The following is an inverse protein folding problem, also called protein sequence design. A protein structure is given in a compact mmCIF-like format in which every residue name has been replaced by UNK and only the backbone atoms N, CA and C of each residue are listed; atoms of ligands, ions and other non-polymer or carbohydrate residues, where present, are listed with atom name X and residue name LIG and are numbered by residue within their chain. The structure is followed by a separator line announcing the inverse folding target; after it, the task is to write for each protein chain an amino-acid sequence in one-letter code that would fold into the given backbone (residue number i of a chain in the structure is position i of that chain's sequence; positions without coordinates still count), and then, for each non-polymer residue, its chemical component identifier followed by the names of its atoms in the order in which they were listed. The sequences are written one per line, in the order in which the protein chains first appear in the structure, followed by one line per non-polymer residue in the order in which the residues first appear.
data_IF_709795584942
#
_entry.id   IF_709795584942
#
_cell.length_a   1.000
_cell.length_b   1.000
_cell.length_c   1.000
_cell.angle_alpha   90.00
_cell.angle_beta   90.00
_cell.angle_gamma   90.00
#
_symmetry.space_group_name_H-M   'P 1'
#
loop_
_entity.id
_entity.type
_entity.pdbx_description
1 polymer ?
#
# COMPACT_ATOMS: atom_id res chain seq x y z
N UNK A 1 -0.91 5.31 51.65
CA UNK A 1 -1.91 4.71 51.51
C UNK A 1 -3.36 5.20 51.16
N UNK A 2 -3.58 5.91 52.77
CA UNK A 2 -4.96 6.65 52.87
C UNK A 2 -5.42 7.82 52.24
N UNK A 3 -3.84 8.60 51.67
CA UNK A 3 -4.56 9.59 50.87
C UNK A 3 -4.47 9.70 49.54
N UNK A 4 -4.08 8.03 48.93
CA UNK A 4 -4.38 7.73 47.57
C UNK A 4 -6.27 7.19 47.35
N UNK A 5 -6.53 6.54 48.65
CA UNK A 5 -7.75 6.06 48.73
C UNK A 5 -8.85 7.43 49.01
N UNK A 6 -8.63 8.13 49.91
CA UNK A 6 -9.16 9.68 50.04
C UNK A 6 -9.55 10.08 48.14
N UNK A 7 -8.40 10.58 47.49
CA UNK A 7 -8.24 10.85 46.44
C UNK A 7 -9.42 10.19 45.43
N UNK A 8 -9.08 9.22 45.40
CA UNK A 8 -10.05 7.67 44.20
C UNK A 8 -11.29 8.31 44.92
N UNK A 9 -11.87 8.04 46.13
CA UNK A 9 -13.17 8.47 46.53
C UNK A 9 -13.89 9.84 46.46
N UNK A 10 -13.00 10.89 46.60
CA UNK A 10 -13.31 12.10 45.95
C UNK A 10 -13.17 13.12 44.82
N UNK A 11 -12.52 12.18 44.10
CA UNK A 11 -12.50 12.35 42.59
C UNK A 11 -13.79 12.69 41.80
N UNK A 12 -14.94 11.86 41.85
CA UNK A 12 -15.97 11.90 41.06
C UNK A 12 -16.66 13.03 41.07
N UNK A 13 -16.64 13.59 42.46
CA UNK A 13 -17.34 14.45 42.87
C UNK A 13 -16.93 15.94 42.88
N UNK A 14 -15.64 16.04 42.82
CA UNK A 14 -14.52 17.10 42.71
C UNK A 14 -15.05 18.09 41.65
N UNK A 15 -15.11 19.53 41.47
CA UNK A 15 -14.91 20.50 40.79
C UNK A 15 -13.22 20.22 39.87
N UNK A 16 -13.52 21.22 38.41
CA UNK A 16 -11.98 21.10 37.87
C UNK A 16 -10.62 21.76 38.94
N UNK A 17 -11.07 22.54 39.47
CA UNK A 17 -10.20 22.97 40.30
C UNK A 17 -9.50 21.94 41.35
N UNK A 18 -10.31 21.63 42.12
CA UNK A 18 -9.98 19.98 43.20
C UNK A 18 -9.36 19.08 42.26
N UNK A 19 -10.30 18.55 40.99
CA UNK A 19 -9.05 17.74 40.47
C UNK A 19 -7.66 17.87 40.04
N UNK A 20 -7.29 19.34 39.67
CA UNK A 20 -5.92 19.14 39.42
C UNK A 20 -5.43 19.48 40.80
N UNK A 21 -5.82 19.72 41.88
CA UNK A 21 -5.23 19.69 43.07
C UNK A 21 -5.20 18.24 43.35
N UNK A 22 -6.22 17.18 43.04
CA UNK A 22 -5.80 16.30 43.01
C UNK A 22 -4.69 15.64 42.86
N UNK A 23 -4.49 15.39 42.07
CA UNK A 23 -3.63 15.18 40.61
C UNK A 23 -2.40 15.17 40.47
N UNK A 24 -2.24 16.84 41.30
CA UNK A 24 -0.79 18.09 41.40
C UNK A 24 -0.22 16.87 42.90
N UNK A 25 -0.98 16.62 43.61
CA UNK A 25 -0.59 15.47 44.88
C UNK A 25 -0.05 14.57 44.38
N UNK A 26 -1.34 13.84 43.65
CA UNK A 26 -0.22 12.29 43.35
C UNK A 26 0.43 12.53 42.71
N UNK A 27 0.95 13.65 41.74
CA UNK A 27 2.58 13.81 41.27
C UNK A 27 3.88 14.02 41.91
N UNK A 28 3.36 14.67 43.05
CA UNK A 28 4.15 14.74 43.90
C UNK A 28 4.37 13.82 45.07
N UNK A 29 3.86 12.95 45.25
CA UNK A 29 3.39 11.65 45.83
C UNK A 29 4.41 10.69 45.20
N UNK A 30 4.13 10.47 43.77
CA UNK A 30 4.75 9.86 43.02
C UNK A 30 6.10 9.92 43.14
N UNK A 31 7.07 11.38 42.64
CA UNK A 31 8.19 12.03 43.18
C UNK A 31 8.83 11.82 44.00
N UNK A 32 8.19 11.56 45.71
CA UNK A 32 8.64 11.65 46.58
C UNK A 32 8.75 9.51 46.64
N UNK A 33 8.02 8.81 46.20
CA UNK A 33 8.31 7.24 46.38
C UNK A 33 8.77 6.50 45.48
N UNK A 34 9.38 6.95 44.33
CA UNK A 34 10.41 7.08 43.30
C UNK A 34 11.86 7.17 43.95
N UNK A 35 12.42 8.42 44.86
CA UNK A 35 13.52 8.35 45.35
C UNK A 35 13.98 7.49 46.51
N UNK A 36 12.94 7.14 47.09
CA UNK A 36 13.10 6.15 48.39
C UNK A 36 12.86 4.73 47.97
N UNK A 37 13.18 3.89 46.90
CA UNK A 37 12.75 2.69 46.46
C UNK A 37 11.39 1.93 47.32
N UNK A 38 10.66 3.04 47.91
CA UNK A 38 9.36 2.69 48.12
C UNK A 38 8.15 2.48 47.37
N UNK A 39 8.75 2.47 45.81
CA UNK A 39 7.42 2.95 44.94
C UNK A 39 7.04 2.11 44.62
N UNK A 40 7.30 0.65 44.76
CA UNK A 40 6.23 -0.43 44.46
C UNK A 40 4.74 -0.79 45.86
N UNK A 41 5.55 -0.16 47.25
CA UNK A 41 4.08 -0.57 47.80
C UNK A 41 2.88 0.49 48.37
N UNK A 42 3.17 1.39 47.32
CA UNK A 42 2.24 2.54 47.33
C UNK A 42 1.16 2.78 45.97
N UNK A 43 1.29 1.71 45.26
CA UNK A 43 0.83 2.01 43.60
C UNK A 43 0.16 3.48 43.28
N UNK A 44 1.12 4.32 43.59
CA UNK A 44 0.50 5.97 42.85
C UNK A 44 -0.02 5.81 41.73
N UNK A 45 0.52 5.09 40.81
CA UNK A 45 0.13 4.92 39.39
C UNK A 45 -0.87 4.53 39.21
N UNK A 46 -1.21 3.69 39.90
CA UNK A 46 -2.63 2.71 39.73
C UNK A 46 -3.56 3.59 40.45
N UNK A 47 -3.60 4.36 41.41
CA UNK A 47 -4.30 5.40 41.96
C UNK A 47 -4.64 6.61 40.69
N UNK A 48 -3.62 6.90 40.06
CA UNK A 48 -3.91 7.65 38.98
C UNK A 48 -4.51 7.26 37.73
N UNK A 49 -4.69 6.04 37.79
CA UNK A 49 -5.16 5.72 36.56
C UNK A 49 -6.99 5.30 37.08
N UNK A 50 -6.68 4.98 38.08
CA UNK A 50 -8.49 5.08 38.96
C UNK A 50 -8.86 6.26 39.00
N UNK A 51 -8.34 7.39 39.21
CA UNK A 51 -8.72 8.32 39.48
C UNK A 51 -9.23 9.33 38.21
N UNK A 52 -8.53 8.77 36.90
CA UNK A 52 -9.00 9.15 35.38
C UNK A 52 -10.02 8.30 35.23
N UNK A 53 -10.11 7.10 35.11
CA UNK A 53 -11.22 6.15 35.06
C UNK A 53 -12.39 6.45 35.89
N UNK A 54 -12.39 7.62 36.86
CA UNK A 54 -13.64 7.84 37.96
C UNK A 54 -14.12 8.94 37.49
N UNK A 55 -13.27 10.31 37.00
CA UNK A 55 -13.67 11.54 36.91
C UNK A 55 -15.08 11.77 35.60
N UNK A 56 -15.80 12.73 36.24
CA UNK A 56 -16.98 13.01 35.24
C UNK A 56 -16.76 13.20 33.92
N UNK A 57 -17.22 12.00 32.72
CA UNK A 57 -17.19 12.87 31.38
C UNK A 57 -18.40 13.14 31.06
N UNK A 58 -18.54 14.19 29.98
CA UNK A 58 -17.87 15.44 29.85
C UNK A 58 -17.77 16.25 30.30
N UNK A 59 -17.96 17.31 31.24
CA UNK A 59 -17.52 18.29 32.15
C UNK A 59 -15.86 18.22 33.10
N UNK A 60 -15.33 16.96 32.64
CA UNK A 60 -13.77 17.04 33.65
C UNK A 60 -13.28 16.57 32.32
N UNK A 61 -13.41 17.00 31.06
CA UNK A 61 -12.47 16.15 29.70
C UNK A 61 -11.36 17.08 29.33
N UNK A 62 -11.38 18.36 29.99
CA UNK A 62 -9.63 18.75 30.15
C UNK A 62 -8.95 18.48 31.21
N UNK A 63 -9.14 18.39 32.24
CA UNK A 63 -8.26 17.06 33.14
C UNK A 63 -8.06 15.98 33.01
N UNK A 64 -9.23 15.81 32.08
CA UNK A 64 -8.74 14.06 31.62
C UNK A 64 -7.55 14.23 30.26
N UNK A 65 -7.89 14.94 29.68
CA UNK A 65 -6.82 15.31 28.23
C UNK A 65 -5.93 15.53 28.88
N UNK A 66 -5.25 16.64 29.60
CA UNK A 66 -4.21 17.26 30.02
C UNK A 66 -3.49 15.74 31.10
N UNK A 67 -4.25 15.09 32.02
CA UNK A 67 -3.31 14.45 32.89
C UNK A 67 -3.44 13.08 32.24
N UNK A 68 -4.19 12.51 31.06
CA UNK A 68 -3.72 11.58 30.34
C UNK A 68 -2.29 12.03 29.30
N UNK A 69 -2.22 13.03 28.12
CA UNK A 69 -0.80 13.17 28.02
C UNK A 69 0.50 13.60 28.70
N UNK A 70 0.06 13.79 30.01
CA UNK A 70 1.20 14.25 31.00
C UNK A 70 1.65 12.44 31.32
N UNK A 71 0.43 11.69 31.91
CA UNK A 71 0.65 10.11 31.74
C UNK A 71 1.14 9.15 30.43
N UNK A 72 0.93 9.46 29.40
CA UNK A 72 1.84 8.96 27.85
C UNK A 72 3.30 9.63 27.86
N UNK A 73 3.18 10.93 28.64
CA UNK A 73 4.81 11.40 28.11
C UNK A 73 5.58 10.51 29.49
N UNK A 74 5.40 10.45 30.81
CA UNK A 74 6.15 10.33 31.66
C UNK A 74 6.15 8.67 32.04
N UNK A 75 4.70 7.70 32.11
CA UNK A 75 4.29 6.40 32.39
C UNK A 75 4.08 5.74 31.36
N UNK A 76 3.85 5.45 29.95
CA UNK A 76 3.37 4.95 29.23
C UNK A 76 2.82 3.40 29.51
N UNK A 77 3.60 2.91 30.26
CA UNK A 77 3.35 1.80 30.51
C UNK A 77 1.81 1.12 31.44
N UNK A 78 1.24 2.63 32.12
CA UNK A 78 -0.02 2.69 32.67
C UNK A 78 -0.92 2.94 32.00
N UNK A 79 -0.79 3.23 30.80
CA UNK A 79 -1.93 3.87 29.98
C UNK A 79 -2.99 2.81 29.81
N UNK A 80 -2.94 1.32 29.55
CA UNK A 80 -3.39 0.07 29.25
C UNK A 80 -4.38 -0.04 30.24
N UNK A 81 -4.06 0.37 31.66
CA UNK A 81 -5.62 0.88 32.68
C UNK A 81 -6.59 1.82 32.51
N UNK A 82 -6.37 2.98 31.43
CA UNK A 82 -7.09 3.59 31.15
C UNK A 82 -8.08 3.75 30.33
N UNK A 83 -9.32 3.58 30.27
CA UNK A 83 -10.40 3.65 29.56
C UNK A 83 -10.67 4.59 28.62
N UNK A 84 -9.65 4.95 27.89
CA UNK A 84 -9.84 5.69 26.82
C UNK A 84 -11.15 6.50 26.31
N UNK A 85 -11.81 5.26 25.72
CA UNK A 85 -13.42 4.41 25.14
C UNK A 85 -14.17 5.29 25.62
N UNK A 86 -14.20 5.71 27.08
CA UNK A 86 -15.02 6.32 27.97
C UNK A 86 -15.17 7.86 27.19
N UNK A 87 -13.46 8.47 27.17
CA UNK A 87 -13.54 9.41 27.16
C UNK A 87 -14.22 9.76 25.67
N UNK A 88 -13.43 9.24 24.55
CA UNK A 88 -13.85 9.12 23.67
C UNK A 88 -15.60 9.50 22.92
N UNK A 89 -15.90 8.04 23.51
CA UNK A 89 -17.55 8.52 23.45
C UNK A 89 -18.45 9.43 24.09
N UNK A 90 -17.79 9.81 25.38
CA UNK A 90 -18.66 10.93 26.24
C UNK A 90 -18.11 12.50 25.66
N UNK A 91 -17.12 12.80 25.29
CA UNK A 91 -16.40 13.91 24.43
C UNK A 91 -16.88 14.71 23.77
N UNK A 92 -17.11 16.24 23.53
CA UNK A 92 -17.56 16.48 21.99
C UNK A 92 -16.67 16.52 21.08
N UNK A 93 -17.22 16.71 20.00
CA UNK A 93 -16.53 16.50 18.74
C UNK A 93 -15.02 17.49 18.88
N UNK A 94 -15.25 18.75 19.43
CA UNK A 94 -14.53 19.52 19.48
C UNK A 94 -13.16 19.36 20.41
N UNK A 95 -13.68 18.78 21.44
CA UNK A 95 -12.77 18.13 22.70
C UNK A 95 -11.95 17.33 21.99
N UNK A 96 -12.38 16.07 21.33
CA UNK A 96 -11.57 14.67 20.95
C UNK A 96 -11.11 15.63 19.87
N UNK A 97 -11.59 16.06 19.28
CA UNK A 97 -10.16 16.58 17.70
C UNK A 97 -9.04 17.55 18.71
N UNK A 98 -9.20 18.42 19.28
CA UNK A 98 -8.19 18.61 20.48
C UNK A 98 -7.27 17.94 21.19
N UNK A 99 -7.69 17.10 21.69
CA UNK A 99 -7.53 15.97 22.51
C UNK A 99 -6.32 15.08 21.24
N UNK A 100 -7.03 14.89 20.14
CA UNK A 100 -6.20 14.19 19.49
C UNK A 100 -5.09 14.54 18.68
N UNK A 101 -4.80 16.13 18.65
CA UNK A 101 -3.82 17.36 17.88
C UNK A 101 -3.08 17.31 19.29
N UNK A 102 -3.16 17.24 20.64
CA UNK A 102 -2.58 16.89 21.57
C UNK A 102 -1.31 15.58 21.69
N UNK A 103 -2.19 14.80 21.12
CA UNK A 103 -1.35 13.25 21.17
C UNK A 103 -0.97 12.67 19.84
N UNK A 104 -0.70 13.77 18.70
CA UNK A 104 -0.17 13.78 17.62
C UNK A 104 1.44 13.25 17.21
N UNK A 105 2.53 13.31 17.86
CA UNK A 105 3.63 13.17 18.51
C UNK A 105 3.70 12.06 19.04
N UNK A 106 2.69 11.65 19.67
CA UNK A 106 2.98 10.93 21.15
C UNK A 106 3.68 9.61 20.77
N UNK A 107 4.46 8.90 21.22
CA UNK A 107 5.79 7.90 21.13
C UNK A 107 5.26 6.49 21.27
N UNK A 108 3.67 6.31 21.96
CA UNK A 108 3.16 5.06 22.69
C UNK A 108 1.34 5.07 22.15
N UNK A 109 1.33 3.85 22.05
CA UNK A 109 0.44 2.92 21.02
C UNK A 109 -0.58 2.78 22.30
N UNK A 110 -1.91 4.18 22.02
CA UNK A 110 -3.44 4.53 22.44
C UNK A 110 -3.95 3.19 22.56
N UNK A 111 -4.47 2.64 23.49
CA UNK A 111 -5.50 2.15 23.78
C UNK A 111 -7.16 2.17 22.54
N UNK A 112 -7.84 1.33 23.10
CA UNK A 112 -9.29 1.68 22.74
C UNK A 112 -9.89 2.30 20.99
N UNK A 113 -10.76 3.02 21.43
CA UNK A 113 -11.50 3.46 19.90
C UNK A 113 -10.67 4.42 19.60
N UNK A 114 -9.83 5.45 19.90
CA UNK A 114 -9.68 6.30 19.38
C UNK A 114 -8.78 6.83 18.06
N UNK A 115 -8.12 6.00 17.93
CA UNK A 115 -7.69 5.34 16.40
C UNK A 115 -8.40 5.53 15.54
N UNK A 116 -9.67 4.54 15.59
CA UNK A 116 -10.94 4.39 14.81
C UNK A 116 -11.28 5.90 14.46
N UNK A 117 -11.85 6.73 15.61
CA UNK A 117 -12.47 7.89 15.36
C UNK A 117 -11.49 8.81 14.93
N UNK A 118 -9.80 8.94 15.15
CA UNK A 118 -9.07 9.84 14.62
C UNK A 118 -9.06 9.51 13.20
N UNK A 119 -9.19 8.07 12.48
CA UNK A 119 -8.88 7.57 11.38
C UNK A 119 -10.20 8.18 10.74
N UNK A 120 -11.59 8.09 10.81
CA UNK A 120 -12.75 8.43 10.70
C UNK A 120 -12.56 10.05 10.32
N UNK A 121 -12.05 10.94 11.03
CA UNK A 121 -12.26 11.91 11.08
C UNK A 121 -10.95 12.89 10.62
N UNK A 122 -9.95 11.69 10.23
CA UNK A 122 -8.89 12.02 8.96
C UNK A 122 -9.38 11.83 7.57
N UNK A 123 -10.48 10.29 7.52
CA UNK A 123 -10.85 10.62 6.33
C UNK A 123 -12.34 11.68 6.02
N UNK A 124 -12.66 12.22 6.53
CA UNK A 124 -13.46 13.18 6.43
C UNK A 124 -12.74 14.52 6.16
N UNK A 125 -11.55 14.81 6.47
CA UNK A 125 -10.70 16.27 7.12
C UNK A 125 -9.68 15.75 6.20
N UNK A 126 -9.55 14.93 4.61
CA UNK A 126 -8.10 15.20 4.74
C UNK A 126 -6.95 15.70 4.76
N UNK A 127 -7.35 17.20 4.27
CA UNK A 127 -6.45 18.28 4.70
C UNK A 127 -5.88 18.64 6.40
N UNK A 128 -6.67 18.14 6.91
CA UNK A 128 -6.26 18.46 8.75
C UNK A 128 -4.84 17.30 8.77
N UNK A 129 -3.84 18.33 8.80
CA UNK A 129 -2.29 17.56 8.60
C UNK A 129 -1.63 17.18 10.20
N UNK A 130 -2.73 17.73 11.22
CA UNK A 130 -2.55 17.04 12.94
C UNK A 130 -3.19 15.51 13.20
N UNK A 131 -4.30 15.41 12.34
CA UNK A 131 -5.25 14.25 12.29
C UNK A 131 -4.33 12.80 11.54
N UNK A 132 -3.72 13.65 10.28
CA UNK A 132 -2.82 13.15 9.45
C UNK A 132 -1.55 12.51 10.70
N UNK A 133 -1.22 13.27 11.25
CA UNK A 133 0.34 13.26 11.92
C UNK A 133 -0.38 11.88 13.21
N UNK A 134 -0.80 12.08 13.46
CA UNK A 134 -1.36 11.20 14.61
C UNK A 134 -1.94 9.91 14.47
N UNK A 135 -2.61 9.78 13.07
CA UNK A 135 -3.12 8.65 12.17
C UNK A 135 -1.79 7.95 12.08
N UNK A 136 -1.21 8.45 11.16
CA UNK A 136 0.56 7.89 10.90
C UNK A 136 1.30 7.81 12.21
N UNK A 137 1.43 8.11 13.22
CA UNK A 137 2.10 8.24 14.09
C UNK A 137 1.62 6.70 14.69
N UNK A 138 0.13 6.89 15.25
CA UNK A 138 -0.17 5.60 16.23
C UNK A 138 0.01 4.32 15.22
N UNK A 139 -0.18 4.50 13.84
CA UNK A 139 -0.05 3.14 13.12
C UNK A 139 1.76 3.09 13.02
N UNK A 140 2.41 3.89 12.85
CA UNK A 140 3.84 3.34 12.96
C UNK A 140 4.29 2.59 14.45
N UNK A 141 3.86 3.67 15.34
CA UNK A 141 3.86 2.68 16.73
C UNK A 141 3.82 1.51 16.81
N UNK A 142 2.21 0.85 16.40
CA UNK A 142 1.75 -0.42 17.14
C UNK A 142 2.34 -0.90 15.79
N UNK A 143 2.70 -0.94 15.28
CA UNK A 143 3.77 -1.18 13.77
C UNK A 143 5.08 -1.80 15.20
N UNK A 144 5.84 -0.77 15.51
CA UNK A 144 6.91 -0.87 16.18
C UNK A 144 7.05 -1.84 16.79
N UNK A 145 5.37 -1.99 18.22
CA UNK A 145 5.05 -2.66 18.61
C UNK A 145 4.97 -3.63 18.28
N UNK A 146 4.67 -4.41 17.32
CA UNK A 146 3.94 -5.88 16.75
C UNK A 146 2.59 -5.74 16.70
N UNK A 147 1.84 -5.00 17.43
CA UNK A 147 0.83 -4.75 17.94
C UNK A 147 -0.57 -5.67 16.30
N UNK A 148 -1.02 -6.33 17.03
CA UNK A 148 -2.00 -7.53 16.15
C UNK A 148 -2.43 -6.72 15.36
N UNK A 149 -3.05 -5.42 15.77
CA UNK A 149 -4.54 -4.47 15.19
C UNK A 149 -3.21 -3.77 13.97
N UNK A 150 -2.50 -3.56 14.11
CA UNK A 150 -1.88 -2.53 13.81
C UNK A 150 -2.00 -2.15 12.07
N UNK A 151 -1.60 -3.65 11.48
CA UNK A 151 -1.75 -4.44 10.10
C UNK A 151 -3.55 -4.25 9.92
N UNK A 152 -4.37 -4.40 10.51
CA UNK A 152 -5.25 -4.38 10.39
C UNK A 152 -6.24 -2.61 10.11
N UNK A 153 -5.79 -1.87 10.62
CA UNK A 153 -6.07 -0.49 11.27
C UNK A 153 -5.17 0.09 10.17
N UNK A 154 -3.87 -0.29 9.11
CA UNK A 154 -3.44 0.09 8.26
C UNK A 154 -4.14 -0.18 7.07
N UNK A 155 -4.58 -1.77 6.45
CA UNK A 155 -5.26 -1.64 5.90
C UNK A 155 -7.07 -1.47 5.66
N UNK A 156 -7.58 -1.77 6.48
CA UNK A 156 -8.77 -0.39 6.18
C UNK A 156 -8.38 0.89 6.30
N UNK A 157 -7.36 1.97 6.97
CA UNK A 157 -7.34 2.96 6.32
C UNK A 157 -6.98 3.00 5.09
N UNK A 158 -6.14 2.42 4.02
CA UNK A 158 -6.32 2.27 2.99
C UNK A 158 -7.35 1.89 1.96
N UNK A 159 -8.08 1.21 2.90
CA UNK A 159 -9.29 0.49 2.33
C UNK A 159 -10.44 1.84 1.92
N UNK A 160 -10.70 2.78 3.13
CA UNK A 160 -11.08 3.53 3.22
C UNK A 160 -10.93 5.16 2.63
N UNK A 161 -9.62 5.22 2.10
CA UNK A 161 -8.75 6.08 1.15
C UNK A 161 -9.27 6.05 -0.51
N UNK A 162 -9.05 4.45 -0.84
CA UNK A 162 -9.26 4.19 -2.14
C UNK A 162 -10.68 4.09 -2.25
N UNK A 163 -11.55 3.57 -1.35
CA UNK A 163 -13.13 3.85 -1.79
C UNK A 163 -13.87 5.03 -1.97
N UNK A 164 -13.23 6.14 -1.54
CA UNK A 164 -13.89 7.28 -1.50
C UNK A 164 -13.65 8.23 -2.78
N UNK A 165 -13.32 7.59 -3.82
CA UNK A 165 -12.42 8.19 -4.78
C UNK A 165 -11.28 8.71 -4.20
N UNK A 166 -10.18 8.61 -5.04
CA UNK A 166 -8.79 8.66 -4.53
C UNK A 166 -8.43 10.27 -4.78
N UNK A 167 -8.73 10.81 -3.43
CA UNK A 167 -7.88 12.28 -3.62
C UNK A 167 -6.31 11.50 -3.34
N UNK A 168 -5.84 11.59 -4.56
CA UNK A 168 -4.55 11.01 -4.32
C UNK A 168 -3.39 11.89 -3.22
N UNK A 169 -3.79 13.05 -3.62
CA UNK A 169 -3.26 13.74 -2.40
C UNK A 169 -3.27 12.64 -0.63
N UNK A 170 -4.44 12.51 -0.46
CA UNK A 170 -4.81 11.48 0.95
C UNK A 170 -3.93 10.14 1.01
N UNK A 171 -3.71 9.98 -0.53
CA UNK A 171 -3.09 8.37 -0.06
C UNK A 171 -1.34 8.99 -0.70
N UNK A 172 -1.05 9.70 -1.57
CA UNK A 172 0.04 10.00 -1.12
C UNK A 172 0.42 10.52 0.28
N UNK A 173 0.27 11.47 1.26
CA UNK A 173 0.81 11.85 2.21
C UNK A 173 0.40 10.87 3.33
N UNK A 174 -0.37 9.87 3.65
CA UNK A 174 -0.93 9.55 4.49
C UNK A 174 0.30 7.75 4.05
N UNK A 175 0.44 7.51 2.69
CA UNK A 175 1.71 6.79 2.44
C UNK A 175 3.07 6.96 2.61
N UNK A 176 3.62 7.84 2.41
CA UNK A 176 4.63 8.70 2.27
C UNK A 176 5.01 8.68 3.84
N UNK A 177 3.88 9.19 4.76
CA UNK A 177 4.02 9.75 6.04
C UNK A 177 4.27 7.85 7.14
N UNK A 178 3.66 7.13 6.67
CA UNK A 178 3.91 5.69 7.23
C UNK A 178 5.23 5.41 6.57
N UNK A 179 5.90 5.27 5.32
CA UNK A 179 6.90 4.57 4.63
C UNK A 179 8.26 6.03 5.23
N UNK A 180 8.43 6.73 5.58
CA UNK A 180 9.40 7.94 6.35
C UNK A 180 9.24 7.36 7.75
N UNK A 181 8.72 6.63 8.28
CA UNK A 181 8.62 6.22 9.65
C UNK A 181 8.75 4.85 10.02
N UNK A 182 8.94 4.35 9.11
CA UNK A 182 9.26 2.48 9.27
C UNK A 182 10.79 2.13 8.95
N UNK A 183 11.13 1.60 10.46
CA UNK A 183 12.64 0.72 10.46
C UNK A 183 12.82 -0.11 9.28
N UNK A 184 13.73 -0.41 9.84
CA UNK A 184 14.64 -1.67 8.72
C UNK A 184 13.77 -2.82 9.67
N UNK A 185 12.80 -3.39 10.41
CA UNK A 185 12.65 -4.34 11.22
C UNK A 185 10.85 -4.65 10.50
N UNK A 186 10.49 -3.52 9.78
CA UNK A 186 9.29 -3.39 9.21
C UNK A 186 9.19 -2.99 7.66
N UNK A 187 10.48 -3.76 7.17
CA UNK A 187 9.99 -3.25 5.40
C UNK A 187 8.82 -4.34 4.71
N UNK A 188 8.66 -5.16 5.81
CA UNK A 188 7.28 -6.31 4.86
C UNK A 188 6.04 -5.35 4.99
N UNK A 189 5.83 -4.53 6.10
CA UNK A 189 4.74 -3.16 5.67
C UNK A 189 4.98 -2.94 4.14
N UNK A 190 5.92 -2.04 3.71
CA UNK A 190 6.01 -1.69 2.86
C UNK A 190 5.73 -2.90 1.26
N UNK A 191 5.89 -3.96 1.75
CA UNK A 191 5.03 -4.72 0.25
C UNK A 191 3.75 -4.42 0.25
N UNK A 192 2.79 -4.05 1.07
CA UNK A 192 1.83 -3.91 1.50
C UNK A 192 1.11 -3.18 0.31
N UNK A 193 2.09 -1.84 0.02
CA UNK A 193 1.89 -0.58 -0.60
C UNK A 193 2.21 -0.57 -2.16
N UNK A 194 3.12 -1.84 -2.04
CA UNK A 194 3.70 -2.33 -3.87
C UNK A 194 2.27 -2.19 -4.73
N UNK A 195 1.41 -2.88 -4.79
CA UNK A 195 -0.08 -2.43 -5.93
C UNK A 195 -0.31 -1.32 -5.63
N UNK A 196 -0.43 -0.51 -4.60
CA UNK A 196 -0.74 1.06 -4.92
C UNK A 196 0.52 2.30 -5.38
N UNK A 197 2.13 1.62 -5.23
CA UNK A 197 2.45 2.37 -6.05
C UNK A 197 2.59 1.98 -7.12
N UNK A 198 2.51 0.80 -7.99
CA UNK A 198 2.20 0.42 -9.52
C UNK A 198 1.07 1.23 -10.20
N UNK A 199 0.07 1.27 -9.07
CA UNK A 199 -0.80 1.80 -9.50
C UNK A 199 -0.95 3.42 -9.60
N UNK A 200 0.05 3.91 -8.57
CA UNK A 200 0.35 5.34 -8.89
C UNK A 200 1.34 5.92 -9.74
N UNK A 201 1.86 5.15 -10.33
CA UNK A 201 3.18 5.47 -11.48
C UNK A 201 2.05 5.44 -12.50
N UNK A 202 1.35 4.42 -12.50
CA UNK A 202 0.32 4.62 -13.80
C UNK A 202 -0.37 5.56 -14.01
N UNK A 203 -0.86 5.57 -13.22
CA UNK A 203 -2.18 6.52 -12.87
C UNK A 203 -1.61 8.24 -13.03
N UNK A 204 -1.03 8.87 -11.95
CA UNK A 204 -0.66 9.83 -11.72
C UNK A 204 1.08 10.50 -11.95
N UNK A 205 1.59 9.70 -12.40
CA UNK A 205 2.92 9.84 -12.52
C UNK A 205 3.27 11.17 -13.34
N UNK A 206 2.71 12.07 -14.74
CA UNK A 206 3.10 12.99 -15.25
C UNK A 206 2.11 13.95 -14.39
N UNK A 207 0.75 14.39 -14.01
CA UNK A 207 -0.19 14.96 -13.17
C UNK A 207 0.47 15.16 -11.65
N UNK A 208 1.14 14.44 -10.92
CA UNK A 208 1.91 14.52 -9.69
C UNK A 208 2.92 13.67 -9.86
N UNK A 209 3.70 14.15 -10.83
CA UNK A 209 5.15 14.06 -10.59
C UNK A 209 5.92 14.01 -9.29
N UNK A 210 5.85 15.19 -8.26
CA UNK A 210 6.70 15.37 -7.07
C UNK A 210 6.36 14.26 -5.96
N UNK A 211 5.26 13.90 -6.09
CA UNK A 211 4.53 13.21 -4.88
C UNK A 211 4.85 11.56 -5.37
N UNK A 212 4.52 11.60 -6.41
CA UNK A 212 4.72 10.06 -6.98
C UNK A 212 6.73 9.76 -6.91
N UNK A 213 7.46 10.38 -7.30
CA UNK A 213 8.37 10.69 -7.28
C UNK A 213 9.40 10.33 -5.77
N UNK A 214 8.43 10.83 -4.61
CA UNK A 214 8.67 10.64 -3.84
C UNK A 214 8.19 9.15 -3.03
N UNK A 215 6.99 8.95 -3.29
CA UNK A 215 6.59 7.57 -3.38
C UNK A 215 7.26 6.63 -3.24
N UNK A 216 7.71 6.62 -5.01
CA UNK A 216 8.43 5.68 -5.36
C UNK A 216 10.03 5.58 -5.10
N UNK A 217 10.72 6.92 -4.60
CA UNK A 217 11.61 6.81 -3.60
C UNK A 217 11.65 5.83 -2.49
N UNK A 218 10.82 6.46 -1.43
CA UNK A 218 10.82 5.71 -0.18
C UNK A 218 10.24 4.60 -0.12
N UNK A 219 9.34 4.11 -1.28
CA UNK A 219 9.02 2.38 -1.07
C UNK A 219 10.16 2.01 -2.16
N UNK A 220 10.74 2.18 -3.01
CA UNK A 220 11.78 1.72 -3.11
C UNK A 220 13.36 1.20 -2.25
N UNK A 221 13.31 2.37 -1.69
CA UNK A 221 14.59 1.97 -0.49
C UNK A 221 13.71 0.63 0.93
N UNK A 222 12.65 0.63 0.63
CA UNK A 222 12.26 -0.02 1.67
C UNK A 222 12.30 -1.95 0.98
N UNK A 223 11.98 -1.61 -0.88
CA UNK A 223 11.48 -2.83 -1.15
C UNK A 223 13.11 -3.21 -1.28
N UNK A 224 14.61 -2.70 -1.98
CA UNK A 224 15.63 -2.82 -2.41
C UNK A 224 16.47 -3.41 -1.17
N UNK A 225 15.66 -3.25 0.11
CA UNK A 225 16.19 -3.83 0.95
C UNK A 225 16.05 -5.31 1.54
N UNK A 226 14.37 -5.56 0.94
CA UNK A 226 13.69 -7.25 0.73
C UNK A 226 14.93 -8.02 -0.41
N UNK A 227 14.75 -7.21 -1.61
CA UNK A 227 15.21 -7.47 -2.69
C UNK A 227 17.07 -7.78 -2.42
N UNK A 228 17.80 -7.00 -1.85
CA UNK A 228 19.36 -7.33 -1.37
C UNK A 228 19.30 -8.22 -0.15
N UNK A 229 18.81 -8.81 0.36
CA UNK A 229 18.59 -9.98 0.65
C UNK A 229 18.75 -11.46 -0.24
N UNK A 230 18.34 -10.77 -1.56
CA UNK A 230 18.63 -11.93 -2.42
C UNK A 230 18.88 -11.57 -3.87
N UNK A 231 19.63 -10.25 -3.88
CA UNK A 231 20.37 -10.48 -5.25
C UNK A 231 21.65 -9.13 -4.99
N UNK A 232 22.72 -10.08 -4.76
CA UNK A 232 24.04 -9.28 -4.01
C UNK A 232 24.49 -8.57 -5.08
N UNK A 233 24.06 -8.45 -6.68
CA UNK A 233 24.62 -8.10 -7.80
C UNK A 233 23.69 -6.91 -8.51
N UNK A 234 23.04 -5.84 -8.11
CA UNK A 234 21.86 -4.88 -8.37
C UNK A 234 22.62 -3.99 -8.78
N UNK A 235 23.07 -3.43 -9.75
CA UNK A 235 23.39 -2.14 -10.33
C UNK A 235 22.33 -0.67 -9.49
N UNK A 236 23.48 0.11 -8.95
CA UNK A 236 22.28 1.38 -8.27
C UNK A 236 21.52 1.83 -9.38
N UNK A 237 20.43 1.90 -9.37
CA UNK A 237 19.85 2.97 -10.31
C UNK A 237 19.36 4.25 -9.35
N UNK A 238 19.95 5.61 -10.00
CA UNK A 238 19.52 7.13 -9.87
C UNK A 238 18.33 7.20 -9.69
N UNK A 239 17.80 7.77 -9.20
CA UNK A 239 15.84 8.08 -8.71
C UNK A 239 16.33 9.93 -9.45
N UNK A 240 15.70 9.81 -10.40
CA UNK A 240 15.92 11.03 -11.67
C UNK A 240 14.37 11.41 -11.35
N UNK A 241 13.69 13.12 -11.64
CA UNK A 241 13.06 12.97 -11.99
C UNK A 241 12.54 12.88 -13.60
N UNK A 242 10.87 12.26 -13.41
CA UNK A 242 10.50 11.61 -14.48
C UNK A 242 10.67 10.19 -14.65
N UNK A 243 11.22 9.51 -13.94
CA UNK A 243 11.49 8.38 -13.75
C UNK A 243 10.55 7.28 -13.15
N UNK A 244 9.83 7.57 -12.20
CA UNK A 244 9.41 6.91 -11.54
C UNK A 244 8.47 5.02 -12.04
N UNK A 245 8.40 5.50 -13.59
CA UNK A 245 7.92 4.51 -14.65
C UNK A 245 9.37 3.04 -14.79
N UNK A 246 10.87 4.00 -14.24
CA UNK A 246 11.86 2.76 -14.91
C UNK A 246 11.95 2.05 -13.73
N UNK A 247 11.06 2.77 -12.37
CA UNK A 247 11.58 2.11 -11.14
C UNK A 247 10.93 1.24 -10.96
N UNK A 248 9.46 1.04 -11.60
CA UNK A 248 8.46 0.00 -11.52
C UNK A 248 8.85 -1.11 -12.42
N UNK A 249 9.24 -0.54 -14.11
CA UNK A 249 9.94 -1.67 -14.87
C UNK A 249 11.09 -2.30 -14.13
N UNK A 250 12.06 -1.82 -13.50
CA UNK A 250 13.06 -2.62 -13.01
C UNK A 250 12.54 -3.56 -11.71
N UNK A 251 11.51 -2.99 -10.76
CA UNK A 251 10.99 -4.05 -9.96
C UNK A 251 10.60 -5.19 -10.83
N UNK A 252 9.64 -5.32 -11.85
CA UNK A 252 9.91 -6.49 -12.75
C UNK A 252 10.98 -7.04 -13.24
N UNK A 253 11.87 -6.51 -13.83
CA UNK A 253 13.68 -7.02 -14.32
C UNK A 253 14.05 -7.84 -13.04
N UNK A 254 14.15 -7.20 -12.13
CA UNK A 254 14.55 -7.96 -10.71
C UNK A 254 13.86 -9.16 -10.67
N UNK A 255 12.44 -9.10 -10.50
CA UNK A 255 11.56 -10.26 -10.42
C UNK A 255 12.32 -11.13 -11.10
N UNK A 256 12.21 -11.12 -12.72
CA UNK A 256 12.11 -11.57 -13.90
C UNK A 256 13.56 -12.51 -13.65
N UNK A 257 14.92 -11.49 -13.57
CA UNK A 257 15.61 -12.30 -13.65
C UNK A 257 16.83 -13.70 -13.01
N UNK A 258 15.64 -14.57 -12.48
CA UNK A 258 15.13 -15.90 -12.25
C UNK A 258 16.88 -15.60 -10.89
N UNK A 259 17.24 -14.86 -10.47
CA UNK A 259 18.12 -15.02 -9.13
C UNK A 259 17.67 -15.36 -7.64
N UNK A 260 16.09 -14.84 -8.02
CA UNK A 260 15.40 -15.84 -6.45
C UNK A 260 14.93 -17.16 -7.24
N UNK A 261 14.65 -18.29 -5.78
CA UNK A 261 13.73 -18.70 -5.74
C UNK A 261 12.08 -19.32 -6.50
N UNK A 262 11.86 -19.73 -7.03
CA UNK A 262 11.13 -19.73 -7.89
C UNK A 262 9.35 -19.36 -6.83
N UNK A 263 9.16 -20.37 -5.59
CA UNK A 263 8.42 -20.21 -4.63
C UNK A 263 7.78 -18.44 -3.91
N UNK A 264 9.06 -18.03 -3.90
CA UNK A 264 9.35 -16.71 -2.93
C UNK A 264 8.87 -15.37 -4.36
N UNK A 265 9.61 -15.76 -5.57
CA UNK A 265 9.29 -15.08 -6.32
C UNK A 265 7.22 -14.90 -7.01
N UNK A 266 6.70 -16.18 -7.00
CA UNK A 266 5.60 -16.37 -7.27
C UNK A 266 5.01 -15.51 -5.98
N UNK A 267 5.35 -15.39 -4.82
CA UNK A 267 4.61 -14.55 -3.79
C UNK A 267 4.32 -13.16 -3.62
N UNK A 268 5.52 -12.95 -3.78
CA UNK A 268 5.78 -11.86 -4.09
C UNK A 268 5.01 -10.93 -5.35
N UNK A 269 4.91 -11.50 -6.43
CA UNK A 269 4.39 -11.14 -7.73
C UNK A 269 2.64 -11.43 -7.12
N UNK A 270 2.30 -12.38 -7.40
CA UNK A 270 0.55 -12.64 -6.52
C UNK A 270 0.37 -11.21 -5.13
N UNK A 271 0.99 -11.00 -4.65
CA UNK A 271 0.87 -9.91 -3.57
C UNK A 271 0.99 -8.53 -4.39
N UNK A 272 1.95 -8.03 -5.50
CA UNK A 272 2.07 -7.08 -6.02
C UNK A 272 1.06 -6.97 -7.00
N UNK A 273 0.60 -7.97 -7.75
CA UNK A 273 -0.28 -7.86 -8.90
C UNK A 273 -1.77 -8.50 -8.56
N UNK A 274 -2.28 -8.51 -7.68
CA UNK A 274 -3.43 -9.35 -7.47
C UNK A 274 -4.83 -9.24 -8.08
N UNK A 275 -5.88 -9.45 -8.27
CA UNK A 275 -6.58 -9.49 -9.21
C UNK A 275 -7.50 -7.99 -9.13
N UNK A 276 -7.27 -7.37 -8.17
CA UNK A 276 -7.74 -6.53 -7.61
C UNK A 276 -7.02 -4.99 -8.39
N UNK A 277 -5.95 -4.98 -8.53
CA UNK A 277 -4.67 -4.11 -9.13
C UNK A 277 -5.20 -4.55 -10.89
N UNK A 278 -5.29 -5.53 -11.39
CA UNK A 278 -5.45 -5.78 -12.55
C UNK A 278 -6.86 -5.28 -13.04
N UNK A 279 -8.05 -5.15 -11.72
CA UNK A 279 -8.98 -4.44 -12.34
C UNK A 279 -8.99 -2.85 -12.53
N UNK A 280 -7.86 -2.48 -11.79
CA UNK A 280 -7.58 -0.84 -11.81
C UNK A 280 -6.52 -0.63 -13.30
N UNK A 281 -6.04 -1.67 -13.79
CA UNK A 281 -5.26 -1.33 -14.38
C UNK A 281 -5.91 -0.86 -15.61
N UNK A 282 -7.38 -2.02 -15.84
CA UNK A 282 -8.22 -2.47 -16.87
C UNK A 282 -9.46 -1.00 -16.44
N UNK A 283 -9.18 -0.17 -15.92
CA UNK A 283 -9.87 1.19 -15.40
C UNK A 283 -9.24 2.24 -16.18
N UNK A 284 -8.06 2.10 -15.80
CA UNK A 284 -6.98 3.27 -16.55
C UNK A 284 -6.83 3.05 -18.09
N UNK A 285 -7.25 1.62 -18.44
CA UNK A 285 -6.92 1.88 -20.18
C UNK A 285 -8.91 2.45 -20.39
N UNK A 286 -9.64 3.08 -19.71
CA UNK A 286 -10.67 3.17 -20.19
C UNK A 286 -10.57 4.73 -20.32
N UNK A 287 -9.18 5.57 -19.86
CA UNK A 287 -8.95 6.39 -20.13
C UNK A 287 -9.30 7.10 -21.31
N UNK A 288 -9.62 8.61 -21.01
CA UNK A 288 -9.41 9.32 -22.13
C UNK A 288 -8.02 9.82 -22.49
N UNK A 289 -7.13 9.98 -21.53
CA UNK A 289 -5.69 10.90 -21.76
C UNK A 289 -4.62 9.58 -22.22
N UNK A 290 -4.33 10.11 -23.35
CA UNK A 290 -3.55 9.39 -23.96
C UNK A 290 -1.85 9.26 -23.07
N UNK A 291 -1.47 9.74 -22.65
CA UNK A 291 -0.18 10.11 -21.92
C UNK A 291 -0.43 8.55 -20.84
N UNK A 292 -1.65 8.54 -20.15
CA UNK A 292 -1.97 7.40 -19.02
C UNK A 292 -1.91 6.20 -19.90
N UNK A 293 -2.55 5.83 -21.12
CA UNK A 293 -2.82 5.05 -22.37
C UNK A 293 -1.62 4.19 -22.60
N UNK A 294 -1.07 5.00 -23.26
CA UNK A 294 0.32 4.90 -23.74
C UNK A 294 1.33 4.44 -22.28
N UNK A 295 1.60 5.06 -21.21
CA UNK A 295 2.00 4.53 -20.28
C UNK A 295 1.80 2.85 -19.19
N UNK A 296 0.60 3.03 -19.25
CA UNK A 296 -0.34 1.59 -19.02
C UNK A 296 0.62 0.34 -19.85
N UNK A 297 0.33 0.81 -20.90
CA UNK A 297 0.52 -0.38 -22.27
C UNK A 297 1.81 -0.24 -22.19
N UNK A 298 2.91 0.52 -21.87
CA UNK A 298 4.48 0.42 -21.69
C UNK A 298 5.04 -0.35 -20.76
N UNK A 299 4.37 0.12 -19.77
CA UNK A 299 4.52 -0.79 -18.30
C UNK A 299 4.57 -2.33 -18.11
N UNK A 300 2.97 -2.75 -18.53
CA UNK A 300 2.11 -3.71 -18.37
C UNK A 300 3.19 -4.54 -19.28
N UNK A 301 3.55 -3.88 -20.92
CA UNK A 301 4.17 -4.90 -21.73
C UNK A 301 5.38 -5.61 -20.97
N UNK A 302 6.27 -4.47 -20.43
CA UNK A 302 7.64 -4.58 -19.48
C UNK A 302 7.51 -5.96 -18.18
N UNK A 303 6.06 -5.68 -17.64
CA UNK A 303 5.86 -6.54 -16.60
C UNK A 303 5.53 -8.41 -17.29
N UNK A 304 4.98 -7.85 -18.26
CA UNK A 304 4.48 -9.52 -18.92
C UNK A 304 5.51 -10.32 -19.90
N UNK A 305 6.74 -8.98 -20.24
CA UNK A 305 7.62 -9.80 -20.94
C UNK A 305 8.50 -10.35 -19.72
N UNK A 306 8.82 -9.48 -18.71
CA UNK A 306 9.87 -10.18 -17.46
C UNK A 306 8.93 -11.08 -16.53
N UNK A 307 7.78 -11.33 -16.14
CA UNK A 307 7.24 -11.99 -15.27
C UNK A 307 5.87 -12.88 -16.01
N UNK A 308 5.50 -12.78 -16.77
CA UNK A 308 4.43 -13.71 -17.80
C UNK A 308 4.66 -14.88 -17.39
N UNK A 309 5.56 -15.40 -17.16
CA UNK A 309 5.42 -17.25 -17.08
C UNK A 309 4.98 -17.04 -15.55
N UNK A 310 5.63 -16.60 -14.58
CA UNK A 310 5.13 -16.68 -12.95
C UNK A 310 3.85 -16.27 -13.01
N UNK A 311 3.05 -15.08 -13.88
CA UNK A 311 1.61 -14.69 -13.67
C UNK A 311 1.14 -15.57 -14.08
N UNK A 312 1.33 -16.81 -14.83
CA UNK A 312 0.75 -17.66 -15.76
C UNK A 312 0.65 -18.53 -15.20
N UNK A 313 1.47 -18.78 -14.04
CA UNK A 313 1.19 -20.08 -12.84
C UNK A 313 1.31 -19.52 -12.36
N UNK A 314 0.79 -18.66 -11.56
CA UNK A 314 0.03 -17.98 -10.34
C UNK A 314 -1.43 -18.40 -10.83
N UNK A 315 -1.40 -17.88 -11.80
CA UNK A 315 -3.17 -17.80 -12.42
C UNK A 315 -3.35 -19.39 -12.51
N UNK A 316 -3.18 -20.56 -13.04
CA UNK A 316 -3.54 -21.28 -13.38
C UNK A 316 -3.36 -22.10 -12.10
N UNK A 317 -2.70 -22.07 -10.89
CA UNK A 317 -3.09 -22.44 -9.62
C UNK A 317 -3.69 -21.76 -8.73
N UNK A 318 -4.59 -20.53 -8.92
CA UNK A 318 -5.84 -19.51 -8.73
C UNK A 318 -6.75 -20.09 -9.32
N UNK A 319 -6.80 -20.60 -10.34
CA UNK A 319 -7.79 -20.53 -11.64
C UNK A 319 -8.77 -21.82 -11.45
N UNK A 320 -8.23 -22.82 -10.50
CA UNK A 320 -8.63 -24.15 -9.44
C UNK A 320 -9.74 -23.47 -8.59
N UNK A 321 -9.89 -22.54 -7.84
CA UNK A 321 -10.90 -21.53 -6.98
C UNK A 321 -11.88 -20.86 -7.60
N UNK A 322 -11.28 -19.77 -8.68
CA UNK A 322 -11.90 -18.74 -8.75
C UNK A 322 -12.11 -18.50 -10.19
N UNK A 323 -11.70 -19.56 -10.80
CA UNK A 323 -11.91 -19.53 -12.56
C UNK A 323 -10.92 -18.63 -13.27
N UNK A 324 -9.96 -19.04 -14.06
CA UNK A 324 -9.15 -18.42 -14.88
C UNK A 324 -9.19 -17.19 -15.86
N UNK A 325 -10.39 -16.94 -16.00
CA UNK A 325 -11.68 -15.41 -16.34
C UNK A 325 -10.99 -14.59 -15.32
N UNK A 326 -11.26 -14.83 -13.87
CA UNK A 326 -10.66 -14.09 -12.67
C UNK A 326 -9.41 -13.93 -12.24
N UNK A 327 -8.51 -14.12 -12.88
CA UNK A 327 -6.76 -14.03 -12.72
C UNK A 327 -6.29 -12.77 -13.58
N UNK A 328 -5.44 -12.37 -12.61
CA UNK A 328 -4.69 -10.99 -12.99
C UNK A 328 -4.28 -11.54 -14.16
N UNK A 329 -3.34 -12.31 -14.64
CA UNK A 329 -2.90 -12.31 -15.54
C UNK A 329 -4.24 -12.57 -16.78
N UNK A 330 -4.74 -12.92 -16.74
CA UNK A 330 -5.90 -12.88 -18.16
C UNK A 330 -6.70 -11.59 -18.36
N UNK A 331 -7.15 -10.70 -17.28
CA UNK A 331 -7.63 -10.09 -17.39
C UNK A 331 -6.71 -8.80 -17.86
N UNK A 332 -5.38 -8.66 -17.30
CA UNK A 332 -4.67 -7.95 -17.77
C UNK A 332 -4.20 -7.80 -19.34
N UNK A 333 -4.03 -9.37 -19.61
CA UNK A 333 -3.70 -9.37 -21.22
C UNK A 333 -4.80 -9.41 -21.93
N UNK A 334 -5.78 -9.46 -21.19
CA UNK A 334 -7.20 -9.34 -22.27
C UNK A 334 -7.91 -7.61 -22.59
N UNK A 335 -7.82 -6.65 -21.24
CA UNK A 335 -7.36 -5.38 -21.22
C UNK A 335 -6.30 -4.39 -22.65
N UNK A 336 -5.43 -4.65 -22.65
CA UNK A 336 -4.11 -4.47 -23.35
C UNK A 336 -4.08 -4.94 -24.69
N UNK A 337 -4.64 -6.40 -24.91
CA UNK A 337 -5.12 -6.42 -26.71
C UNK A 337 -6.15 -5.50 -26.69
N UNK A 338 -7.11 -5.49 -26.05
CA UNK A 338 -8.81 -4.89 -26.18
C UNK A 338 -7.92 -3.30 -26.81
N UNK A 339 -7.37 -2.84 -26.13
CA UNK A 339 -7.38 -1.26 -25.79
C UNK A 339 -5.99 -1.47 -26.88
N UNK A 340 -5.07 -2.28 -27.26
CA UNK A 340 -4.13 -1.97 -28.92
C UNK A 340 -5.25 -2.42 -30.22
N UNK A 341 -6.15 -3.19 -30.04
CA UNK A 341 -6.71 -3.36 -30.85
C UNK A 341 -8.08 -2.30 -31.53
N UNK A 342 -8.48 -1.82 -30.20
CA UNK A 342 -9.96 -0.66 -30.69
C UNK A 342 -9.38 0.56 -30.35
N UNK A 343 -8.60 0.66 -29.41
CA UNK A 343 -8.15 2.43 -29.23
C UNK A 343 -7.82 3.27 -30.44
N UNK A 344 -7.65 4.37 -29.89
CA UNK A 344 -7.09 5.55 -31.25
C UNK A 344 -5.54 5.72 -30.69
N UNK A 345 -4.70 4.80 -30.96
CA UNK A 345 -3.58 5.40 -30.28
C UNK A 345 -3.00 5.86 -31.60
N UNK A 346 -1.56 6.36 -31.35
CA UNK A 346 -0.63 6.50 -32.38
C UNK A 346 -0.38 5.51 -32.76
N UNK A 347 -0.04 5.38 -34.58
CA UNK A 347 1.23 4.04 -35.25
C UNK A 347 2.11 4.15 -34.74
N UNK A 348 2.99 5.06 -34.29
CA UNK A 348 4.25 5.19 -34.02
C UNK A 348 4.55 4.14 -32.23
N UNK A 349 3.58 4.63 -31.77
CA UNK A 349 3.17 4.21 -30.01
C UNK A 349 3.11 2.56 -30.87
N UNK A 350 2.01 2.11 -31.38
CA UNK A 350 1.60 0.68 -31.84
C UNK A 350 3.24 -0.28 -32.33
N UNK A 351 3.68 0.62 -33.21
CA UNK A 351 4.61 -0.01 -33.97
C UNK A 351 5.83 -0.91 -32.76
N UNK A 352 6.29 0.21 -31.45
CA UNK A 352 6.98 -0.11 -30.67
C UNK A 352 6.41 -1.15 -29.74
N UNK A 353 4.94 -0.87 -29.22
CA UNK A 353 4.56 -1.74 -28.29
C UNK A 353 3.59 -2.89 -28.58
N UNK A 354 2.90 -3.10 -29.86
CA UNK A 354 2.64 -4.31 -29.92
C UNK A 354 3.58 -5.39 -30.33
N UNK A 355 4.96 -5.65 -30.96
CA UNK A 355 5.66 -6.51 -30.82
C UNK A 355 6.50 -7.02 -29.73
N UNK A 356 6.68 -6.06 -28.82
CA UNK A 356 7.17 -6.22 -27.79
C UNK A 356 5.87 -7.26 -26.48
N UNK A 357 4.92 -6.54 -26.91
CA UNK A 357 3.77 -7.70 -26.24
C UNK A 357 3.63 -8.65 -26.97
N UNK A 358 3.62 -9.01 -28.25
CA UNK A 358 3.66 -10.70 -28.96
C UNK A 358 4.64 -11.44 -28.62
N UNK A 359 6.05 -10.76 -28.59
CA UNK A 359 7.17 -11.30 -27.76
C UNK A 359 6.65 -11.58 -26.64
N UNK A 360 6.45 -11.31 -25.70
CA UNK A 360 5.77 -11.47 -24.08
C UNK A 360 5.46 -12.61 -24.26
N UNK A 361 4.13 -12.47 -25.03
CA UNK A 361 3.47 -13.76 -25.09
C UNK A 361 3.60 -14.79 -25.80
N UNK A 362 4.30 -14.92 -26.89
CA UNK A 362 4.96 -16.06 -27.51
C UNK A 362 6.13 -16.81 -26.22
N UNK A 363 6.95 -16.14 -25.63
CA UNK A 363 7.42 -17.07 -24.90
C UNK A 363 7.15 -18.00 -23.74
N UNK A 364 5.58 -17.63 -23.54
CA UNK A 364 4.88 -18.16 -22.84
C UNK A 364 4.29 -19.85 -23.47
N UNK A 365 4.03 -20.62 -22.38
CA UNK A 365 3.53 -21.87 -22.79
C UNK A 365 2.15 -21.86 -23.28
N UNK A 366 1.97 -22.83 -24.68
CA UNK A 366 0.71 -22.43 -25.20
C UNK A 366 -0.27 -23.13 -24.55
N UNK A 367 -1.14 -22.32 -24.60
CA UNK A 367 -2.89 -21.73 -24.06
C UNK A 367 -3.52 -21.40 -25.23
N UNK A 368 -5.07 -21.71 -25.23
CA UNK A 368 -5.57 -21.22 -26.13
C UNK A 368 -6.29 -19.83 -26.09
N UNK A 369 -6.06 -18.91 -24.58
CA UNK A 369 -6.62 -17.87 -24.43
C UNK A 369 -5.32 -16.93 -24.80
N UNK A 370 -4.02 -17.14 -24.85
CA UNK A 370 -2.52 -16.80 -25.24
C UNK A 370 -2.85 -16.67 -26.58
N UNK A 371 -2.73 -17.84 -27.38
CA UNK A 371 -3.16 -18.00 -28.86
C UNK A 371 -4.39 -16.99 -29.33
N UNK A 372 -5.08 -17.10 -28.92
CA UNK A 372 -6.50 -16.13 -28.89
C UNK A 372 -5.81 -14.53 -28.87
N UNK A 373 -5.01 -14.10 -28.06
CA UNK A 373 -4.64 -12.80 -27.62
C UNK A 373 -3.48 -12.45 -28.73
N UNK A 374 -2.26 -13.64 -29.67
CA UNK A 374 -1.55 -12.84 -30.06
C UNK A 374 -2.67 -13.02 -31.70
N UNK A 375 -3.69 -13.79 -31.71
CA UNK A 375 -4.05 -13.89 -32.83
C UNK A 375 -4.83 -12.70 -33.43
N UNK A 376 -5.82 -12.24 -32.17
CA UNK A 376 -6.15 -11.07 -32.43
C UNK A 376 -5.17 -9.77 -32.74
N UNK A 377 -4.10 -9.55 -32.53
CA UNK A 377 -2.94 -8.81 -32.61
C UNK A 377 -2.67 -8.79 -34.20
N UNK A 378 -2.61 -10.07 -35.05
CA UNK A 378 -1.91 -10.74 -35.94
C UNK A 378 -2.94 -9.68 -36.86
N UNK A 379 -4.39 -10.76 -36.73
CA UNK A 379 -5.25 -10.23 -37.81
C UNK A 379 -5.62 -8.20 -37.86
N UNK A 380 -5.26 -7.88 -36.43
CA UNK A 380 -5.42 -6.44 -36.95
C UNK A 380 -4.44 -5.54 -37.46
N UNK A 381 -3.27 -5.96 -37.29
CA UNK A 381 -2.00 -5.50 -37.85
C UNK A 381 -1.58 -6.08 -39.33
N UNK A 382 -1.79 -7.09 -39.76
CA UNK A 382 -1.48 -8.03 -41.03
C UNK A 382 -1.79 -6.72 -42.11
N UNK A 383 -1.82 -5.40 -42.31
CA UNK A 383 -2.27 -4.49 -43.59
C UNK A 383 -1.57 -3.26 -42.73
N UNK A 384 -0.55 -3.01 -41.61
CA UNK A 384 0.33 -2.27 -41.05
C UNK A 384 1.26 -2.36 -41.82
N UNK A 385 2.02 -2.18 -42.61
CA UNK A 385 3.00 -2.78 -43.59
C UNK A 385 4.62 -3.26 -42.24
N UNK A 386 5.09 -1.65 -41.46
CA UNK A 386 5.76 -1.25 -40.51
C UNK A 386 5.43 -2.23 -39.57
N UNK A 387 4.19 -1.91 -38.53
CA UNK A 387 3.87 -3.05 -37.26
C UNK A 387 4.08 -4.31 -37.45
N UNK A 388 3.66 -4.64 -38.96
CA UNK A 388 3.66 -6.70 -39.52
C UNK A 388 4.72 -7.17 -39.90
N UNK A 389 5.76 -6.48 -40.28
CA UNK A 389 7.49 -6.77 -40.05
C UNK A 389 7.75 -6.79 -38.53
N UNK A 390 7.49 -5.67 -38.46
CA UNK A 390 8.41 -6.08 -36.33
C UNK A 390 7.56 -6.92 -35.48
N UNK A 391 6.66 -7.34 -36.12
CA UNK A 391 5.93 -8.47 -35.05
C UNK A 391 6.41 -9.90 -35.98
N UNK A 392 6.56 -10.26 -37.20
CA UNK A 392 7.58 -11.13 -37.92
C UNK A 392 8.75 -10.78 -37.62
N UNK A 393 9.41 -9.80 -37.49
CA UNK A 393 10.85 -10.33 -36.86
C UNK A 393 10.99 -10.73 -35.73
N UNK A 394 10.00 -10.42 -34.57
CA UNK A 394 10.29 -10.93 -33.20
C UNK A 394 9.56 -12.55 -33.10
N UNK A 395 8.79 -12.99 -34.09
CA UNK A 395 8.36 -14.31 -33.87
C UNK A 395 9.19 -15.16 -34.96
N UNK A 396 10.06 -14.87 -35.36
CA UNK A 396 11.26 -15.09 -35.75
C UNK A 396 12.11 -15.94 -35.24
N UNK A 397 12.58 -15.32 -33.32
CA UNK A 397 13.31 -15.03 -33.42
C UNK A 397 12.68 -16.41 -32.12
N UNK A 398 11.38 -17.06 -32.21
CA UNK A 398 10.56 -18.43 -31.58
C UNK A 398 10.40 -19.12 -32.68
N UNK A 399 10.84 -19.19 -34.00
CA UNK A 399 10.40 -20.09 -34.85
C UNK A 399 10.85 -21.84 -34.43
N UNK A 400 11.80 -22.18 -33.70
CA UNK A 400 12.63 -23.26 -33.21
C UNK A 400 11.87 -23.40 -31.85
N UNK A 401 10.85 -22.63 -30.97
CA UNK A 401 10.51 -22.89 -29.50
C UNK A 401 9.49 -24.05 -30.09
N UNK A 402 9.15 -25.72 -28.95
CA UNK A 402 8.08 -25.97 -28.97
C UNK A 402 6.75 -25.23 -29.13
N UNK A 403 6.69 -24.04 -28.25
CA UNK A 403 5.33 -23.67 -28.16
C UNK A 403 5.26 -22.79 -29.26
N UNK A 404 5.95 -22.34 -30.30
CA UNK A 404 6.09 -21.89 -31.13
C UNK A 404 5.15 -22.76 -32.62
N UNK A 405 5.56 -23.89 -32.39
CA UNK A 405 6.02 -24.97 -33.39
C UNK A 405 3.89 -25.55 -32.91
N UNK A 406 3.91 -25.25 -31.75
CA UNK A 406 2.05 -25.89 -31.16
C UNK A 406 1.51 -24.66 -32.02
N UNK A 407 2.03 -22.88 -31.48
CA UNK A 407 0.94 -22.05 -31.94
C UNK A 407 0.74 -22.43 -33.64
N UNK A 408 1.41 -22.43 -34.57
CA UNK A 408 1.89 -23.12 -35.89
C UNK A 408 0.69 -23.77 -36.24
N UNK A 409 0.88 -25.12 -35.85
CA UNK A 409 0.01 -26.07 -35.90
C UNK A 409 -1.60 -25.90 -35.61
N UNK A 410 -1.64 -25.35 -34.41
CA UNK A 410 -2.99 -25.02 -34.16
C UNK A 410 -3.52 -23.53 -34.74
N UNK A 411 -2.81 -23.07 -35.59
CA UNK A 411 -3.40 -21.89 -36.31
C UNK A 411 -4.17 -21.79 -37.21
N UNK A 412 -5.16 -20.94 -37.35
CA UNK A 412 -6.07 -20.34 -38.20
C UNK A 412 -5.52 -19.84 -39.62
N UNK A 413 -6.18 -20.21 -40.88
CA UNK A 413 -5.65 -20.02 -42.00
C UNK A 413 -5.37 -18.24 -42.24
N UNK A 414 -5.76 -17.51 -41.12
CA UNK A 414 -5.46 -15.89 -41.45
C UNK A 414 -4.22 -16.07 -40.38
N UNK A 415 -3.90 -16.36 -39.62
CA UNK A 415 -2.66 -16.69 -39.01
C UNK A 415 -1.60 -16.92 -39.79
N UNK A 416 -1.82 -18.21 -40.55
CA UNK A 416 -1.02 -18.57 -41.68
C UNK A 416 -0.42 -18.06 -42.79
N UNK A 417 -1.35 -17.58 -43.32
CA UNK A 417 -1.08 -16.60 -44.25
C UNK A 417 -0.90 -15.08 -43.74
N UNK A 418 -1.08 -14.41 -42.88
CA UNK A 418 0.12 -13.31 -42.13
C UNK A 418 1.42 -14.08 -42.08
N UNK A 419 1.76 -15.08 -41.36
CA UNK A 419 3.02 -15.80 -41.74
C UNK A 419 3.94 -15.83 -42.75
N UNK A 420 3.04 -16.36 -43.96
CA UNK A 420 3.56 -16.65 -45.11
C UNK A 420 3.94 -15.03 -46.00
N UNK A 421 3.00 -14.10 -45.65
CA UNK A 421 3.26 -12.84 -46.60
C UNK A 421 4.37 -12.05 -45.59
N UNK A 422 4.74 -12.71 -44.47
CA UNK A 422 6.05 -11.53 -43.64
C UNK A 422 7.20 -12.72 -43.39
N UNK A 423 7.10 -13.83 -43.50
CA UNK A 423 7.95 -14.62 -42.99
C UNK A 423 9.36 -15.11 -43.70
#
# INVERSE_FOLDING_TARGET
MKVCEWITAAVLNASESQCNTFFNALDVLASLTSRENAGNAVNVHGTVVNCLNSLRLPERSSVFTSKFLAMAKTHPSQLIGIDVSRFVNAASKSDLTAFIYLMADVDVEIGGNLWDKAAALYAANPSDEKLREFVVNQLCVGMRNSSPQAMARFKSTVEKIVSAQPAAELLFSFCNGVLSRLSEKQTHIAVQLVPLWIFAVLAFSTSREMETKRFTSLIWDHILRQLSNIASSCPTIELSPGNSEAFVIRFFEILGAGVLPSGSVNKIVAESIPFAMANNITNLLKSDDNDILERVIRVCNMMLANLGLTLLTIAESEAQRTGLNRTAFVVISQALVTKMVKGSMSVEFLQQSVPVYISALAKLPYRIFIYSRIKDLLVKFQHEVAIASSISGILDQFKESAHYKQLLKDSDPRVKNFLANYA
#
